data_IF_933799371899
#
_entry.id   IF_933799371899
#
_cell.length_a   1.000
_cell.length_b   1.000
_cell.length_c   1.000
_cell.angle_alpha   90.00
_cell.angle_beta   90.00
_cell.angle_gamma   90.00
#
_symmetry.space_group_name_H-M   'P 1'
#
loop_
_entity.id
_entity.type
_entity.pdbx_description
1 polymer ?
#
# COMPACT_ATOMS: atom_id res chain seq x y z
N UNK A 1 -31.23 -4.74 -5.01
CA UNK A 1 -30.65 -3.64 -4.53
C UNK A 1 -29.21 -4.04 -3.65
N UNK A 2 -28.24 -4.59 -4.41
CA UNK A 2 -26.92 -4.43 -3.46
C UNK A 2 -26.47 -2.92 -2.46
N UNK A 3 -26.38 -3.07 -1.26
CA UNK A 3 -26.22 -2.07 -0.32
C UNK A 3 -25.44 -2.52 0.88
N UNK A 4 -24.31 -3.29 0.24
CA UNK A 4 -22.91 -3.39 1.12
C UNK A 4 -22.02 -2.41 0.43
N UNK A 5 -21.18 -1.55 1.30
CA UNK A 5 -20.57 -0.78 0.64
C UNK A 5 -19.21 -1.52 0.16
N UNK A 6 -18.30 -1.18 -0.38
CA UNK A 6 -17.07 -1.83 -0.95
C UNK A 6 -16.32 -2.26 0.08
N UNK A 7 -15.64 -3.28 0.05
CA UNK A 7 -14.72 -3.67 1.10
C UNK A 7 -13.48 -2.85 1.21
N UNK A 8 -12.80 -2.49 2.69
CA UNK A 8 -11.87 -0.86 2.20
C UNK A 8 -10.78 -1.96 1.68
N UNK A 9 -9.57 -1.53 0.84
CA UNK A 9 -8.23 -2.07 0.08
C UNK A 9 -7.47 -2.02 1.52
N UNK A 10 -6.75 -3.59 1.84
CA UNK A 10 -6.10 -3.99 2.49
C UNK A 10 -4.46 -4.34 1.82
N UNK A 11 -4.21 -3.29 3.54
CA UNK A 11 -2.56 -4.10 2.57
C UNK A 11 -2.17 -4.80 3.39
N UNK A 12 -1.81 -6.41 3.01
CA UNK A 12 -1.61 -7.32 3.32
C UNK A 12 0.33 -7.34 3.12
N UNK A 13 1.64 -7.02 2.62
CA UNK A 13 2.63 -7.63 2.63
C UNK A 13 3.12 -6.33 2.00
N UNK A 14 4.21 -5.71 2.93
CA UNK A 14 5.71 -4.60 2.51
C UNK A 14 6.46 -5.24 1.97
N UNK A 15 7.06 -5.46 0.99
CA UNK A 15 8.52 -6.24 0.68
C UNK A 15 9.41 -4.89 0.58
N UNK A 16 10.75 -5.23 1.31
CA UNK A 16 11.95 -4.05 1.25
C UNK A 16 12.72 -5.05 0.10
N UNK A 17 13.52 -4.40 -0.71
CA UNK A 17 14.52 -4.93 -1.82
C UNK A 17 15.78 -4.41 -1.98
N UNK A 18 16.13 -3.33 -0.51
CA UNK A 18 17.21 -2.64 -0.74
C UNK A 18 18.37 -3.22 0.43
N UNK A 19 19.24 -3.18 0.44
CA UNK A 19 20.48 -3.51 1.11
C UNK A 19 20.84 -2.43 1.77
N UNK A 20 21.25 -2.55 3.01
CA UNK A 20 21.73 -3.40 4.04
C UNK A 20 20.38 -4.77 4.45
N UNK A 21 19.43 -3.94 4.98
CA UNK A 21 18.52 -5.14 5.06
C UNK A 21 17.43 -4.76 4.43
N UNK A 22 17.12 -6.12 3.50
CA UNK A 22 15.79 -6.66 3.15
C UNK A 22 15.15 -7.69 3.21
N UNK A 23 13.42 -7.80 3.16
CA UNK A 23 13.08 -8.76 3.72
C UNK A 23 11.16 -8.02 3.23
N UNK A 24 10.48 -9.04 3.96
CA UNK A 24 9.03 -8.01 4.37
C UNK A 24 9.07 -7.49 5.56
N UNK A 25 8.27 -6.10 5.40
CA UNK A 25 8.34 -5.06 6.66
C UNK A 25 6.80 -5.24 7.05
N UNK A 26 6.64 -5.83 8.50
CA UNK A 26 5.69 -6.04 9.36
C UNK A 26 4.21 -4.86 9.42
N UNK A 27 3.46 -4.54 9.10
CA UNK A 27 2.42 -3.80 8.98
C UNK A 27 2.64 -2.38 10.61
N UNK A 28 3.08 -1.14 10.32
CA UNK A 28 3.50 -0.47 10.68
C UNK A 28 4.89 -0.09 11.14
N UNK A 29 5.34 -1.42 9.97
CA UNK A 29 7.12 -1.26 10.30
C UNK A 29 7.63 -0.34 9.23
N UNK A 30 8.95 0.57 9.12
CA UNK A 30 9.53 0.86 8.78
C UNK A 30 10.79 -0.07 7.31
N UNK A 31 10.75 0.66 6.58
CA UNK A 31 11.44 0.02 5.61
C UNK A 31 12.66 1.05 4.84
N UNK A 32 14.04 0.31 4.51
CA UNK A 32 15.19 1.50 3.66
C UNK A 32 14.79 1.75 2.49
N UNK A 33 14.07 0.55 2.36
CA UNK A 33 13.70 0.34 0.65
C UNK A 33 12.75 1.82 0.16
N UNK A 34 13.32 2.55 -0.90
CA UNK A 34 12.76 3.70 -0.93
C UNK A 34 11.58 3.40 -2.24
N UNK A 35 11.57 1.93 -2.79
CA UNK A 35 10.67 1.99 -3.65
C UNK A 35 9.96 0.23 -3.00
N UNK A 36 9.67 0.54 -1.97
CA UNK A 36 9.01 -0.90 -1.49
C UNK A 36 7.87 -1.63 -2.11
N UNK A 37 7.92 -2.96 -2.44
CA UNK A 37 6.51 -3.67 -3.10
C UNK A 37 5.46 -3.82 -2.23
N UNK A 38 4.70 -2.76 -1.95
CA UNK A 38 3.08 -3.46 -1.83
C UNK A 38 2.41 -4.04 -2.58
N UNK A 39 2.05 -5.02 -0.98
CA UNK A 39 0.49 -6.01 -2.07
C UNK A 39 -0.03 -6.73 -0.87
N UNK A 40 -1.73 -6.21 -1.42
CA UNK A 40 -2.59 -6.46 -0.91
C UNK A 40 -3.94 -7.16 -1.41
N UNK A 41 -5.21 -6.61 -1.02
CA UNK A 41 -6.33 -7.06 -1.55
C UNK A 41 -7.36 -6.15 -1.47
N UNK A 42 -8.45 -5.99 -2.42
CA UNK A 42 -9.24 -4.95 -2.62
C UNK A 42 -10.17 -5.60 -3.25
N UNK A 43 -11.60 -4.55 -3.22
CA UNK A 43 -12.78 -5.35 -4.37
C UNK A 43 -11.95 -5.13 -5.60
N UNK A 44 -12.76 -6.12 -6.40
CA UNK A 44 -12.14 -6.69 -8.07
C UNK A 44 -12.49 -5.22 -8.61
N UNK A 45 -11.10 -5.33 -9.45
CA UNK A 45 -11.57 -3.50 -10.12
C UNK A 45 -11.67 -2.76 -9.49
N UNK A 46 -11.28 -2.47 -8.39
CA UNK A 46 -11.45 -1.37 -7.41
C UNK A 46 -9.76 -0.56 -7.80
N UNK A 47 -10.01 0.88 -7.15
CA UNK A 47 -8.92 1.85 -6.93
C UNK A 47 -8.55 1.74 -6.14
N UNK A 48 -7.50 1.84 -5.71
CA UNK A 48 -6.33 2.06 -4.72
C UNK A 48 -5.69 3.07 -4.94
N UNK A 49 -5.63 3.79 -3.59
CA UNK A 49 -4.77 5.12 -3.24
C UNK A 49 -3.42 4.21 -2.28
N UNK A 50 -2.42 4.51 -2.86
CA UNK A 50 -1.60 4.48 -1.90
C UNK A 50 -1.07 5.68 -1.54
N UNK A 51 -1.19 5.93 -0.06
CA UNK A 51 -0.31 6.99 0.61
C UNK A 51 0.49 6.46 1.63
N UNK A 52 1.60 8.00 1.47
CA UNK A 52 2.99 7.78 2.70
C UNK A 52 2.28 8.91 3.38
N UNK A 53 1.86 9.13 5.00
CA UNK A 53 1.18 9.60 5.38
C UNK A 53 -0.24 10.56 5.10
N UNK A 54 0.47 11.76 4.32
CA UNK A 54 -0.45 12.12 3.60
C UNK A 54 -0.42 12.63 2.16
N UNK A 55 1.27 11.46 1.78
CA UNK A 55 1.27 12.18 0.73
C UNK A 55 0.71 11.24 -0.25
N UNK A 56 -0.03 11.64 -1.67
CA UNK A 56 -0.38 10.11 -2.57
C UNK A 56 0.75 9.98 -3.10
N UNK A 57 1.63 8.57 -2.84
CA UNK A 57 2.46 8.02 -3.72
C UNK A 57 1.96 7.58 -4.99
N UNK A 58 0.54 7.12 -5.10
CA UNK A 58 0.32 6.51 -6.55
C UNK A 58 -0.90 5.89 -6.26
N UNK A 59 -1.31 5.52 -7.86
CA UNK A 59 -2.61 4.86 -7.69
C UNK A 59 -2.53 3.43 -8.33
N UNK A 60 -3.09 2.43 -7.89
CA UNK A 60 -3.10 1.37 -8.59
C UNK A 60 -5.03 0.45 -8.35
N UNK A 61 -4.82 -0.51 -9.55
CA UNK A 61 -6.79 -0.87 -9.03
C UNK A 61 -6.04 -2.54 -9.14
N UNK A 62 -7.31 -3.20 -8.27
CA UNK A 62 -6.98 -4.30 -8.05
C UNK A 62 -7.72 -4.97 -9.46
N UNK A 63 -7.07 -6.50 -9.35
CA UNK A 63 -7.37 -7.31 -10.23
C UNK A 63 -8.85 -7.97 -10.40
N UNK A 64 -9.06 -8.75 -11.15
CA UNK A 64 -10.32 -9.89 -10.99
C UNK A 64 -10.87 -10.44 -10.27
N UNK A 65 -9.80 -11.05 -9.28
CA UNK A 65 -9.80 -11.81 -7.87
C UNK A 65 -9.45 -10.70 -6.97
N UNK A 66 -9.33 -9.35 -7.15
CA UNK A 66 -9.31 -8.46 -5.91
C UNK A 66 -7.71 -8.54 -5.27
N UNK A 67 -6.83 -9.00 -6.15
CA UNK A 67 -5.68 -9.14 -6.01
C UNK A 67 -4.72 -7.64 -6.05
N UNK A 68 -3.61 -6.99 -5.53
CA UNK A 68 -3.41 -5.79 -6.45
C UNK A 68 -1.80 -5.19 -5.62
N UNK A 69 -0.90 -4.92 -6.43
CA UNK A 69 0.41 -4.64 -6.14
C UNK A 69 0.69 -3.32 -6.67
N UNK A 70 1.58 -3.02 -5.71
CA UNK A 70 2.30 -0.99 -6.22
C UNK A 70 3.59 -1.12 -5.44
N UNK A 71 4.48 -0.88 -6.69
CA UNK A 71 5.52 -0.51 -6.45
C UNK A 71 5.83 1.23 -6.39
N UNK A 72 6.33 1.94 -5.51
CA UNK A 72 6.16 3.28 -5.71
C UNK A 72 7.86 3.66 -6.96
N UNK A 73 7.46 4.70 -7.96
CA UNK A 73 8.44 5.09 -8.44
C UNK A 73 9.19 5.57 -8.18
N UNK A 74 9.24 6.51 -7.14
CA UNK A 74 9.51 7.73 -6.67
C UNK A 74 9.69 7.91 -4.85
N UNK A 75 10.85 7.64 -4.51
CA UNK A 75 11.70 7.70 -3.11
C UNK A 75 10.55 8.65 -2.10
N UNK A 76 10.27 7.86 -0.95
CA UNK A 76 9.10 8.93 -0.25
C UNK A 76 10.58 9.45 0.37
N UNK A 77 10.39 10.89 0.50
CA UNK A 77 11.71 11.95 1.03
C UNK A 77 11.55 11.79 2.70
N UNK A 78 11.05 10.53 3.27
CA UNK A 78 10.96 10.66 5.10
C UNK A 78 10.00 9.25 5.07
N UNK A 79 10.60 8.16 6.15
CA UNK A 79 9.92 6.91 6.48
C UNK A 79 9.20 7.30 7.89
N UNK A 80 8.84 8.27 8.32
CA UNK A 80 8.52 8.76 9.31
C UNK A 80 7.33 8.03 10.15
N UNK A 81 6.07 8.13 9.13
CA UNK A 81 4.87 8.03 9.55
C UNK A 81 4.22 7.52 8.49
N UNK A 82 3.98 6.22 8.08
CA UNK A 82 3.09 5.87 6.81
C UNK A 82 1.81 5.62 7.95
N UNK A 83 0.65 6.39 8.00
CA UNK A 83 -0.75 6.28 8.85
C UNK A 83 -1.45 6.65 7.34
N UNK A 84 -2.04 5.52 7.59
CA UNK A 84 -3.53 5.77 6.84
C UNK A 84 -4.41 6.68 7.39
N UNK A 85 -5.15 7.62 6.96
CA UNK A 85 -6.36 8.59 8.10
C UNK A 85 -7.47 7.63 8.75
N UNK A 86 -7.61 7.84 9.93
CA UNK A 86 -8.42 7.35 10.74
C UNK A 86 -9.81 8.08 10.23
N UNK A 87 -10.93 7.97 9.51
CA UNK A 87 -12.18 8.78 9.10
C UNK A 87 -12.67 8.90 10.50
N UNK A 88 -13.06 9.84 10.67
CA UNK A 88 -13.89 10.41 11.89
C UNK A 88 -15.54 10.00 11.58
#
# INVERSE_FOLDING_TARGET
MDTAAPAAPVIGTVTDDAAPITGTVAAGGSTNDTTPTLAGTAEANSTINVFDGTTLLGITTADALGSWTFTPTTAPVSYTHLTLPTKA
#
